data_IF_281639358247
#
_entry.id   IF_281639358247
#
_cell.length_a   1.000
_cell.length_b   1.000
_cell.length_c   1.000
_cell.angle_alpha   90.00
_cell.angle_beta   90.00
_cell.angle_gamma   90.00
#
_symmetry.space_group_name_H-M   'P 1'
#
loop_
_entity.id
_entity.type
_entity.pdbx_description
1 polymer ?
#
# COMPACT_ATOMS: atom_id res chain seq x y z
N UNK A 1 -9.86 3.21 -9.73
CA UNK A 1 -10.26 3.93 -8.67
C UNK A 1 -9.31 4.06 -7.41
N UNK A 2 -8.81 3.15 -7.12
CA UNK A 2 -7.24 3.77 -6.63
C UNK A 2 -5.80 3.88 -7.23
N UNK A 3 -5.67 3.53 -8.91
CA UNK A 3 -5.06 3.55 -10.05
C UNK A 3 -4.50 4.84 -10.37
N UNK A 4 -5.33 6.07 -9.60
CA UNK A 4 -5.12 7.54 -9.93
C UNK A 4 -4.21 8.16 -8.96
N UNK A 5 -3.71 7.33 -7.61
CA UNK A 5 -3.62 7.82 -6.32
C UNK A 5 -2.12 8.18 -6.51
N UNK A 6 -1.34 7.91 -7.85
CA UNK A 6 0.10 8.04 -8.16
C UNK A 6 0.71 7.77 -7.08
N UNK A 7 0.67 6.58 -6.50
CA UNK A 7 1.08 5.61 -5.50
C UNK A 7 1.85 4.56 -5.79
N UNK A 8 1.59 4.24 -7.34
CA UNK A 8 2.41 2.71 -8.34
C UNK A 8 4.16 3.09 -7.64
N UNK A 9 4.56 2.40 -7.46
CA UNK A 9 6.20 1.58 -7.21
C UNK A 9 6.24 2.65 -6.03
N UNK A 10 5.66 3.30 -5.15
CA UNK A 10 5.83 4.35 -3.92
C UNK A 10 6.45 3.13 -3.01
N UNK A 11 7.48 3.21 -2.19
CA UNK A 11 8.13 2.41 -1.26
C UNK A 11 8.51 3.16 -0.03
N UNK A 12 8.37 2.48 1.05
CA UNK A 12 8.67 2.72 2.37
C UNK A 12 9.06 1.29 3.09
N UNK A 13 11.02 1.44 3.30
CA UNK A 13 11.43 0.27 3.50
C UNK A 13 11.47 -0.49 2.71
N UNK A 14 11.20 -1.97 3.16
CA UNK A 14 11.65 -3.16 2.69
C UNK A 14 9.94 -3.26 1.76
N UNK A 15 8.73 -2.48 1.77
CA UNK A 15 7.34 -2.21 1.81
C UNK A 15 6.68 -1.59 0.22
N UNK A 16 6.39 -2.00 -1.01
CA UNK A 16 6.58 -1.36 -1.97
C UNK A 16 5.20 -1.45 -2.63
N UNK A 17 4.41 -0.46 -2.93
CA UNK A 17 2.65 -0.60 -3.90
C UNK A 17 3.18 -1.00 -5.30
N UNK A 18 2.78 -2.12 -5.27
CA UNK A 18 2.49 -2.67 -6.49
C UNK A 18 2.24 -1.78 -7.76
N UNK A 19 2.71 -2.24 -8.93
CA UNK A 19 2.72 -1.81 -10.29
C UNK A 19 1.22 -2.14 -10.71
N UNK A 20 1.13 -3.25 -10.74
CA UNK A 20 0.09 -3.77 -11.34
C UNK A 20 -1.44 -3.62 -10.85
N UNK A 21 -0.89 -3.31 -8.99
CA UNK A 21 -2.57 -3.20 -8.55
C UNK A 21 -2.40 -1.82 -7.40
N UNK A 22 -2.47 -1.00 -7.27
CA UNK A 22 -2.11 -0.21 -6.62
C UNK A 22 -3.16 -0.56 -4.74
N UNK A 23 -3.69 -1.78 -4.78
CA UNK A 23 -4.15 -2.53 -3.54
C UNK A 23 -3.76 -3.31 -2.88
N UNK A 24 -2.36 -3.83 -3.68
CA UNK A 24 -1.69 -4.33 -3.47
C UNK A 24 0.32 -3.97 -2.58
N UNK A 25 0.78 -4.25 -1.51
CA UNK A 25 1.68 -4.25 -1.50
C UNK A 25 2.70 -5.15 -1.29
N UNK A 26 3.84 -5.31 -2.27
CA UNK A 26 4.56 -6.41 -2.31
C UNK A 26 6.00 -5.87 -1.52
N UNK A 27 6.53 -7.05 -0.79
CA UNK A 27 7.54 -7.06 -0.16
C UNK A 27 8.82 -7.56 -1.06
N UNK A 28 9.46 -6.01 -1.33
CA UNK A 28 10.53 -5.62 -2.29
C UNK A 28 12.08 -5.79 -1.52
N UNK A 29 11.80 -6.36 -0.60
CA UNK A 29 13.37 -6.98 0.45
C UNK A 29 12.85 -6.88 1.58
N UNK A 30 13.09 -7.27 2.78
CA UNK A 30 13.44 -7.70 4.20
C UNK A 30 12.31 -6.63 5.04
N UNK A 31 11.26 -6.33 4.00
CA UNK A 31 10.53 -5.48 4.64
C UNK A 31 9.58 -5.71 6.23
N UNK A 32 9.68 -4.68 7.09
CA UNK A 32 9.29 -5.00 8.77
C UNK A 32 7.91 -4.88 8.26
N UNK A 33 7.11 -5.82 9.45
CA UNK A 33 5.84 -5.37 9.65
C UNK A 33 5.38 -3.81 9.80
N UNK A 34 6.77 -2.75 10.04
CA UNK A 34 6.62 -1.49 10.16
C UNK A 34 6.38 -0.70 8.97
N UNK A 35 7.29 -1.59 7.93
CA UNK A 35 7.13 -0.55 6.54
C UNK A 35 5.52 -0.90 6.03
N UNK A 36 5.46 -2.09 6.22
CA UNK A 36 3.92 -2.20 5.25
C UNK A 36 2.75 -1.44 6.10
N UNK A 37 2.77 -1.40 7.45
CA UNK A 37 1.85 -1.10 8.07
C UNK A 37 1.95 1.02 7.87
N UNK A 38 3.02 1.32 7.67
CA UNK A 38 3.40 2.75 7.46
C UNK A 38 2.78 2.89 6.03
N UNK A 39 3.18 1.86 4.92
CA UNK A 39 2.91 2.30 3.99
C UNK A 39 0.97 2.22 3.93
N UNK A 40 0.76 1.55 4.34
CA UNK A 40 -1.06 1.10 4.46
C UNK A 40 -1.71 2.67 4.93
N UNK A 41 -0.81 3.05 5.96
CA UNK A 41 -1.66 4.04 6.53
C UNK A 41 -1.41 5.39 5.65
N UNK A 42 -0.27 5.21 4.72
CA UNK A 42 0.11 6.47 3.76
C UNK A 42 -1.09 6.45 2.81
N UNK A 43 -0.72 5.21 2.61
CA UNK A 43 -2.48 4.97 1.19
C UNK A 43 -3.91 5.35 1.24
N UNK A 44 -4.07 5.19 2.86
CA UNK A 44 -5.30 5.39 3.11
C UNK A 44 -5.66 6.56 3.64
N UNK A 45 -4.31 7.64 3.79
CA UNK A 45 -4.76 8.97 4.37
C UNK A 45 -4.57 9.48 2.99
N UNK A 46 -3.72 9.15 1.61
CA UNK A 46 -4.03 9.79 0.40
C UNK A 46 -4.96 9.75 -0.13
N UNK A 47 -5.47 8.31 -0.46
CA UNK A 47 -6.83 7.83 -0.85
C UNK A 47 -7.88 9.47 -0.12
N UNK A 48 -8.15 8.82 1.10
CA UNK A 48 -9.27 9.64 2.11
C UNK A 48 -8.96 11.36 1.90
N UNK A 49 -7.72 11.93 1.63
CA UNK A 49 -7.34 13.42 0.75
C UNK A 49 -7.65 13.62 -0.41
N UNK A 50 -7.45 12.73 -1.38
CA UNK A 50 -7.64 12.61 -2.93
C UNK A 50 -9.03 12.63 -3.19
N UNK A 51 -9.87 11.51 -2.69
CA UNK A 51 -10.89 11.04 -2.61
C UNK A 51 -12.13 11.32 -2.13
N UNK A 52 -11.49 11.59 -0.65
CA UNK A 52 -12.45 11.97 0.55
C UNK A 52 -13.66 10.69 0.37
N UNK A 53 -12.95 9.18 0.26
CA UNK A 53 -13.40 8.23 0.64
C UNK A 53 -12.59 7.50 1.95
N UNK A 54 -13.41 7.03 2.43
CA UNK A 54 -12.43 6.29 4.16
C UNK A 54 -12.62 4.93 3.41
N UNK A 55 -11.13 4.44 2.73
CA UNK A 55 -11.00 2.85 3.00
C UNK A 55 -10.67 2.19 3.83
N UNK A 56 -11.77 1.01 4.43
CA UNK A 56 -11.63 -0.08 5.17
C UNK A 56 -10.43 -1.38 4.31
N UNK A 57 -9.52 -1.44 4.84
CA UNK A 57 -8.54 -2.04 4.34
C UNK A 57 -8.47 -3.68 5.03
N UNK A 58 -9.23 -4.12 4.21
CA UNK A 58 -8.78 -5.81 4.62
C UNK A 58 -7.61 -5.57 4.11
N UNK A 59 -6.63 -6.23 5.14
CA UNK A 59 -5.12 -6.20 5.28
C UNK A 59 -4.66 -8.01 5.27
N UNK A 60 -5.17 -8.64 3.76
CA UNK A 60 -4.63 -10.10 3.81
C UNK A 60 -3.27 -9.84 3.33
N UNK A 61 -2.52 -10.55 4.62
CA UNK A 61 -0.81 -10.67 3.84
C UNK A 61 -1.19 -12.54 3.25
N UNK A 62 -0.97 -11.97 1.94
CA UNK A 62 -0.64 -12.89 0.85
C UNK A 62 1.07 -13.52 1.16
N UNK A 63 1.37 -14.56 1.98
CA UNK A 63 2.75 -14.85 1.66
C UNK A 63 2.46 -16.36 0.73
N UNK A 64 3.35 -16.07 0.11
CA UNK A 64 3.61 -17.19 -0.98
C UNK A 64 4.83 -18.53 -0.09
N UNK A 65 4.37 -19.22 0.44
CA UNK A 65 5.21 -20.23 0.98
C UNK A 65 6.43 -21.13 0.08
#
# INVERSE_FOLDING_TARGET
MIEDCGLRGYRIGGAEVSNKHCGFIVNSGNAKAKDILDLIQYIQNTVKMKFGVEMQTEVRIVGEG
#
